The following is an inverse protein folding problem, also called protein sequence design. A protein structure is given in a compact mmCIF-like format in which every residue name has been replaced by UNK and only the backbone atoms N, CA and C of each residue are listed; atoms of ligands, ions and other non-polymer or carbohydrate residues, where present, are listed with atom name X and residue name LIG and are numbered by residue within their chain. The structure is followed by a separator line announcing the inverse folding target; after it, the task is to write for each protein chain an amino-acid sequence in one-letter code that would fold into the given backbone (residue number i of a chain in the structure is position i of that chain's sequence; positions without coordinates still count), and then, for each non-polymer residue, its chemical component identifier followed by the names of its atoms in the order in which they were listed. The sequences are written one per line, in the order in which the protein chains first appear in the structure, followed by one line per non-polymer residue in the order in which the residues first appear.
data_IF_467890619576
#
_entry.id   IF_467890619576
#
_cell.length_a   1.000
_cell.length_b   1.000
_cell.length_c   1.000
_cell.angle_alpha   90.00
_cell.angle_beta   90.00
_cell.angle_gamma   90.00
#
_symmetry.space_group_name_H-M   'P 1'
#
loop_
_entity.id
_entity.type
_entity.pdbx_description
1 polymer ?
#
# COMPACT_ATOMS: atom_id res chain seq x y z
N UNK A 1 0.49 -9.83 -1.06
CA UNK A 1 0.98 -8.83 -1.09
C UNK A 1 2.72 -8.72 -0.67
N UNK A 2 3.46 -9.13 -2.30
CA UNK A 2 4.92 -9.56 -2.08
C UNK A 2 6.20 -8.31 -1.69
N UNK A 3 5.47 -7.10 -1.97
CA UNK A 3 6.39 -6.19 -1.68
C UNK A 3 6.72 -5.30 -0.39
N UNK A 4 5.29 -5.55 -0.16
CA UNK A 4 4.87 -4.96 1.45
C UNK A 4 4.89 -5.78 2.70
N UNK A 5 4.99 -7.21 2.69
CA UNK A 5 5.14 -7.59 3.83
C UNK A 5 3.90 -8.14 4.41
N UNK A 6 2.95 -7.03 4.50
CA UNK A 6 1.50 -7.03 5.26
C UNK A 6 0.47 -7.94 4.82
N UNK A 7 -0.41 -8.70 5.73
CA UNK A 7 -1.57 -9.28 5.21
C UNK A 7 -2.63 -8.86 5.28
N UNK A 8 -3.31 -9.07 3.93
CA UNK A 8 -4.28 -8.51 4.06
C UNK A 8 -5.36 -7.69 4.90
N UNK A 9 -5.29 -8.51 5.61
CA UNK A 9 -6.43 -7.35 6.60
C UNK A 9 -5.96 -6.26 7.41
N UNK A 10 -4.49 -6.54 7.69
CA UNK A 10 -3.89 -4.73 7.36
C UNK A 10 -3.72 -3.64 6.63
N UNK A 11 -3.68 -4.48 5.46
CA UNK A 11 -3.52 -3.74 4.02
C UNK A 11 -4.77 -2.76 4.16
N UNK A 12 -6.17 -3.83 4.45
CA UNK A 12 -7.30 -2.99 4.85
C UNK A 12 -7.78 -2.14 5.56
N UNK A 13 -6.82 -2.04 7.06
CA UNK A 13 -7.10 -1.37 7.77
C UNK A 13 -6.11 -0.47 7.26
N UNK A 14 -5.07 0.04 6.74
CA UNK A 14 -4.36 0.74 6.29
C UNK A 14 -4.78 1.70 5.67
N UNK A 15 -5.20 0.85 4.34
CA UNK A 15 -6.50 1.82 3.24
C UNK A 15 -7.27 2.89 4.26
N UNK A 16 -7.68 2.47 5.14
CA UNK A 16 -9.08 2.96 6.15
C UNK A 16 -8.33 4.10 6.98
N UNK A 17 -7.22 3.98 7.16
CA UNK A 17 -6.29 5.22 7.86
C UNK A 17 -5.45 6.31 7.16
N UNK A 18 -6.07 5.98 6.15
CA UNK A 18 -5.47 6.52 4.85
C UNK A 18 -3.61 6.63 4.81
N UNK A 19 -3.13 6.05 5.56
CA UNK A 19 -1.96 5.25 5.40
C UNK A 19 -1.26 4.51 4.23
N UNK A 20 -2.43 3.88 3.38
CA UNK A 20 -2.07 3.31 2.19
C UNK A 20 -2.65 3.11 1.11
N UNK A 21 -1.99 3.29 -0.46
CA UNK A 21 -2.06 3.56 -1.50
C UNK A 21 -3.71 2.95 -1.43
N UNK A 22 -4.92 3.65 -1.91
CA UNK A 22 -6.10 3.44 -2.53
C UNK A 22 -6.23 1.98 -3.86
N UNK A 23 -6.74 0.92 -3.47
CA UNK A 23 -7.17 0.18 -4.79
C UNK A 23 -7.57 0.73 -5.83
N UNK A 24 -7.18 0.32 -7.01
CA UNK A 24 -8.40 0.42 -8.30
C UNK A 24 -9.14 -0.52 -8.26
N UNK A 25 -10.59 -0.56 -8.28
CA UNK A 25 -11.72 -1.47 -9.28
C UNK A 25 -11.36 -1.44 -11.21
N UNK A 26 -10.75 -3.06 -10.82
CA UNK A 26 -10.77 -3.17 -12.26
C UNK A 26 -11.74 -4.65 -12.42
N UNK A 27 -12.51 -4.62 -12.02
CA UNK A 27 -13.53 -5.68 -11.67
C UNK A 27 -14.46 -6.16 -10.38
N UNK A 28 -15.89 -6.88 -10.86
CA UNK A 28 -16.96 -6.58 -9.87
C UNK A 28 -16.27 -7.19 -8.54
N UNK A 29 -15.24 -8.15 -8.67
CA UNK A 29 -15.00 -9.23 -7.64
C UNK A 29 -13.18 -8.69 -7.19
N UNK A 30 -12.77 -7.84 -8.34
CA UNK A 30 -11.39 -7.30 -8.60
C UNK A 30 -10.69 -5.91 -8.79
N UNK A 31 -9.65 -6.06 -7.26
CA UNK A 31 -9.01 -4.38 -7.32
C UNK A 31 -7.61 -4.84 -7.59
N UNK A 32 -6.88 -4.02 -7.88
CA UNK A 32 -5.43 -3.70 -8.27
C UNK A 32 -4.77 -2.41 -7.59
N UNK A 33 -3.59 -2.67 -7.54
CA UNK A 33 -2.88 -1.26 -7.11
C UNK A 33 -2.06 -0.73 -8.04
N UNK A 34 -1.91 0.72 -8.33
CA UNK A 34 -0.76 1.24 -8.78
C UNK A 34 0.98 0.86 -8.48
N UNK A 35 1.46 0.17 -9.05
CA UNK A 35 3.06 -0.22 -9.05
C UNK A 35 3.60 0.94 -8.27
N UNK A 36 3.53 2.36 -9.01
CA UNK A 36 4.43 3.33 -8.55
C UNK A 36 4.15 3.83 -7.79
N UNK A 37 2.85 3.97 -6.84
CA UNK A 37 2.60 4.57 -6.06
C UNK A 37 2.68 3.44 -4.63
N UNK A 38 2.79 1.71 -4.79
CA UNK A 38 3.10 0.94 -3.83
C UNK A 38 4.76 1.36 -3.84
N UNK A 39 5.74 1.27 -4.83
CA UNK A 39 6.94 1.86 -4.64
C UNK A 39 7.48 3.39 -4.04
N UNK A 40 6.29 4.23 -4.43
CA UNK A 40 6.77 5.75 -3.92
C UNK A 40 6.35 5.34 -2.20
N UNK A 41 5.40 4.76 -1.92
CA UNK A 41 4.75 4.39 -0.64
C UNK A 41 5.97 3.70 0.37
N UNK A 42 6.63 2.73 -0.29
CA UNK A 42 7.92 2.02 0.53
C UNK A 42 8.92 2.95 0.53
N UNK A 43 9.17 3.71 -0.29
CA UNK A 43 10.25 4.66 -0.23
C UNK A 43 10.12 5.78 0.83
N UNK A 44 8.92 6.46 0.64
CA UNK A 44 8.50 6.97 1.98
C UNK A 44 8.54 6.72 3.34
N UNK A 45 8.04 4.88 3.48
CA UNK A 45 8.17 4.27 4.76
C UNK A 45 9.86 4.59 5.22
N UNK A 46 11.00 3.88 4.17
CA UNK A 46 12.51 4.27 4.21
C UNK A 46 12.77 5.47 4.40
N UNK A 47 12.96 6.10 3.91
CA UNK A 47 13.09 7.71 4.70
C UNK A 47 12.51 8.06 5.86
N UNK A 48 11.29 7.73 6.53
CA UNK A 48 10.97 8.23 7.64
C UNK A 48 11.66 7.23 8.57
N UNK A 49 12.28 6.07 8.00
CA UNK A 49 13.66 4.97 9.26
C UNK A 49 14.51 6.17 9.05
N UNK A 50 15.18 6.37 8.06
CA UNK A 50 16.26 7.05 7.90
C UNK A 50 16.89 8.60 8.02
N UNK A 51 15.64 9.21 9.25
CA UNK A 51 15.18 10.81 9.12
C UNK A 51 15.38 10.78 10.92
N UNK A 52 16.23 9.70 11.41
CA UNK A 52 16.30 9.32 12.87
C UNK A 52 18.15 8.89 12.86
#
# INVERSE_FOLDING_TARGET
MRKTGFGKAWIYRLISEERFPRPVKIGIRAVAFVENEIDEWILTAIEKRNVF
#
